data_IF_312677025830
#
_entry.id   IF_312677025830
#
_cell.length_a   1.000
_cell.length_b   1.000
_cell.length_c   1.000
_cell.angle_alpha   90.00
_cell.angle_beta   90.00
_cell.angle_gamma   90.00
#
_symmetry.space_group_name_H-M   'P 1'
#
loop_
_entity.id
_entity.type
_entity.pdbx_description
1 polymer ?
#
# COMPACT_ATOMS: atom_id res chain seq x y z
N UNK A 1 -17.96 -4.03 18.30
CA UNK A 1 -17.58 -5.75 18.35
C UNK A 1 -16.16 -5.91 17.42
N UNK A 2 -16.19 -7.51 18.24
CA UNK A 2 -14.96 -8.00 17.23
C UNK A 2 -15.09 -9.01 15.97
N UNK A 3 -16.54 -9.43 16.17
CA UNK A 3 -17.21 -9.49 14.71
C UNK A 3 -17.13 -8.43 13.60
N UNK A 4 -16.22 -8.95 12.59
CA UNK A 4 -16.66 -7.95 11.29
C UNK A 4 -17.89 -7.53 10.70
N UNK A 5 -18.30 -8.34 10.54
CA UNK A 5 -19.80 -8.57 10.37
C UNK A 5 -20.63 -7.24 11.26
N UNK A 6 -20.56 -8.13 12.69
CA UNK A 6 -21.56 -7.27 13.34
C UNK A 6 -20.62 -5.76 13.94
N UNK A 7 -19.64 -5.38 13.85
CA UNK A 7 -18.99 -4.62 13.38
C UNK A 7 -19.68 -3.58 12.11
N UNK A 8 -19.64 -3.80 11.14
CA UNK A 8 -20.14 -3.39 9.96
C UNK A 8 -21.59 -2.99 9.89
N UNK A 9 -22.82 -3.85 10.62
CA UNK A 9 -23.82 -3.41 11.10
C UNK A 9 -23.63 -2.28 12.04
N UNK A 10 -23.18 -2.46 12.90
CA UNK A 10 -23.00 -1.45 13.73
C UNK A 10 -22.03 0.36 12.88
N UNK A 11 -21.82 0.20 12.25
CA UNK A 11 -21.10 1.36 11.89
C UNK A 11 -22.29 2.06 10.65
N UNK A 12 -22.64 0.98 9.87
CA UNK A 12 -24.31 1.71 9.39
C UNK A 12 -25.25 2.23 9.71
N UNK A 13 -25.23 1.58 11.15
CA UNK A 13 -26.49 2.18 12.26
C UNK A 13 -25.83 3.46 12.55
N UNK A 14 -24.98 3.70 13.03
CA UNK A 14 -24.11 5.63 12.98
C UNK A 14 -24.33 5.90 11.97
N UNK A 15 -23.78 5.33 10.83
CA UNK A 15 -24.20 6.04 9.83
C UNK A 15 -25.71 6.64 9.43
N UNK A 16 -26.92 5.80 9.65
CA UNK A 16 -27.92 6.02 9.50
C UNK A 16 -28.62 6.85 10.63
N UNK A 17 -27.41 7.04 11.75
CA UNK A 17 -28.31 8.08 12.97
C UNK A 17 -27.67 9.31 12.57
N UNK A 18 -26.87 9.90 11.56
CA UNK A 18 -26.58 10.81 11.12
C UNK A 18 -24.66 11.23 12.14
N UNK A 19 -24.12 9.86 12.48
CA UNK A 19 -23.37 10.37 13.60
C UNK A 19 -21.75 10.37 12.70
N UNK A 20 -21.89 9.41 11.80
CA UNK A 20 -20.92 9.36 10.86
C UNK A 20 -21.36 9.85 9.34
N UNK A 21 -20.39 10.21 8.40
CA UNK A 21 -20.85 10.45 7.07
C UNK A 21 -21.09 8.86 5.81
N UNK A 22 -19.26 8.11 6.88
CA UNK A 22 -19.19 7.25 5.70
C UNK A 22 -18.36 6.24 6.48
N UNK A 23 -17.97 5.32 5.88
CA UNK A 23 -16.94 3.95 6.67
C UNK A 23 -16.25 3.17 5.37
N UNK A 24 -15.30 2.68 5.47
CA UNK A 24 -14.46 1.86 5.07
C UNK A 24 -14.21 0.83 5.68
N UNK A 25 -14.78 -0.55 4.34
CA UNK A 25 -14.89 -1.53 4.70
C UNK A 25 -14.67 -2.27 3.60
N UNK A 26 -14.02 -3.57 3.94
CA UNK A 26 -13.51 -4.93 2.86
C UNK A 26 -14.92 -4.94 1.93
N UNK A 27 -14.98 -5.22 0.52
CA UNK A 27 -16.10 -5.85 0.04
C UNK A 27 -16.64 -7.21 0.48
N UNK A 28 -16.32 -7.89 0.57
CA UNK A 28 -16.50 -9.52 1.63
C UNK A 28 -17.26 -9.29 2.66
N UNK A 29 -16.54 -8.65 3.70
CA UNK A 29 -18.22 -7.64 4.49
C UNK A 29 -18.97 -7.10 4.54
N UNK A 30 -18.84 -6.24 3.44
CA UNK A 30 -20.28 -5.53 3.00
C UNK A 30 -21.45 -6.33 2.51
N UNK A 31 -20.71 -7.21 1.91
CA UNK A 31 -21.90 -8.42 0.70
C UNK A 31 -21.75 -9.26 1.90
N UNK A 32 -20.83 -9.48 2.97
CA UNK A 32 -21.91 -10.69 3.93
C UNK A 32 -22.42 -10.23 5.26
N UNK A 33 -22.25 -8.95 5.34
CA UNK A 33 -23.25 -8.27 6.47
C UNK A 33 -24.79 -7.82 5.61
N UNK A 34 -24.92 -7.94 4.08
CA UNK A 34 -26.34 -7.87 4.15
C UNK A 34 -26.43 -6.10 4.01
N UNK A 35 -25.39 -5.41 3.81
CA UNK A 35 -25.73 -3.62 4.08
C UNK A 35 -26.30 -3.07 2.82
N UNK A 36 -26.90 -2.30 2.80
CA UNK A 36 -27.85 -1.87 1.57
C UNK A 36 -27.48 -0.19 1.30
N UNK A 37 -26.77 0.20 1.76
CA UNK A 37 -26.16 1.64 1.17
C UNK A 37 -25.44 1.68 0.57
N UNK A 38 -25.70 3.04 -0.17
CA UNK A 38 -24.81 3.30 -1.53
C UNK A 38 -23.20 3.25 -1.15
N UNK A 39 -22.42 2.62 -2.47
CA UNK A 39 -21.25 2.22 -2.40
C UNK A 39 -20.17 2.41 -3.27
N UNK A 40 -18.97 2.86 -2.66
CA UNK A 40 -17.82 2.98 -3.87
C UNK A 40 -16.84 2.04 -3.71
N UNK A 41 -16.12 1.65 -4.82
CA UNK A 41 -15.09 1.10 -4.75
C UNK A 41 -13.61 2.05 -4.84
N UNK A 42 -12.87 1.77 -3.33
CA UNK A 42 -11.45 2.02 -3.57
C UNK A 42 -11.02 1.30 -4.28
N UNK A 43 -10.09 1.95 -5.36
CA UNK A 43 -8.77 1.07 -5.90
C UNK A 43 -7.72 1.78 -6.13
N UNK A 44 -6.87 0.88 -5.79
CA UNK A 44 -5.26 1.66 -5.84
C UNK A 44 -4.85 2.60 -6.94
N UNK A 45 -5.33 2.39 -7.59
CA UNK A 45 -5.22 3.01 -9.01
C UNK A 45 -6.48 3.91 -9.10
N UNK A 46 -6.44 5.13 -9.26
CA UNK A 46 -7.43 6.07 -9.28
C UNK A 46 -8.21 5.56 -11.04
N UNK A 47 -9.60 5.85 -10.90
CA UNK A 47 -10.15 5.27 -12.56
C UNK A 47 -9.86 6.30 -12.93
N UNK A 48 -10.27 7.88 -13.23
CA UNK A 48 -9.25 9.18 -13.62
C UNK A 48 -8.22 9.61 -13.32
N UNK A 49 -7.84 10.35 -14.13
CA UNK A 49 -6.57 11.40 -13.53
C UNK A 49 -7.00 12.18 -12.37
N UNK A 50 -6.32 12.31 -11.57
CA UNK A 50 -6.70 13.12 -10.63
C UNK A 50 -7.89 12.39 -9.05
N UNK A 51 -8.26 11.11 -9.62
CA UNK A 51 -8.59 10.39 -8.84
C UNK A 51 -7.65 10.35 -7.46
N UNK A 52 -7.71 9.99 -6.00
CA UNK A 52 -6.54 9.63 -4.83
C UNK A 52 -6.48 8.37 -5.29
N UNK A 53 -5.81 8.19 -5.16
CA UNK A 53 -4.88 6.13 -4.67
C UNK A 53 -5.38 5.96 -3.47
N UNK A 54 -5.84 4.79 -3.23
CA UNK A 54 -5.97 3.92 -2.09
C UNK A 54 -5.11 2.77 -1.76
N UNK A 55 -4.72 3.09 -0.76
CA UNK A 55 -3.83 1.95 -0.55
C UNK A 55 -4.42 0.82 0.43
N UNK A 56 -4.62 -0.27 0.04
CA UNK A 56 -5.54 -1.44 1.16
C UNK A 56 -4.80 -2.03 2.35
N UNK A 57 -5.26 -2.34 3.65
CA UNK A 57 -4.68 -2.44 4.58
C UNK A 57 -3.59 -4.11 4.41
N UNK A 58 -2.69 -3.71 5.10
CA UNK A 58 -1.33 -5.13 5.18
C UNK A 58 -2.45 -6.12 4.25
N UNK A 59 -1.34 -7.25 3.40
CA UNK A 59 -1.89 -8.38 3.29
C UNK A 59 -3.49 -8.72 2.39
N UNK A 60 -4.26 -7.72 2.69
CA UNK A 60 -5.78 -8.11 2.19
C UNK A 60 -6.04 -8.25 0.83
N UNK A 61 -5.12 -7.81 -0.13
CA UNK A 61 -4.86 -8.38 -1.58
C UNK A 61 -4.26 -9.98 -1.69
N UNK A 62 -4.03 -10.25 -0.89
CA UNK A 62 -3.06 -12.07 -0.84
C UNK A 62 -4.44 -13.11 -0.36
N UNK A 63 -4.12 -13.81 -0.91
CA UNK A 63 -5.32 -15.13 -0.24
C UNK A 63 -3.88 -16.17 -0.36
N UNK A 64 -4.23 -16.78 1.03
CA UNK A 64 -3.43 -17.74 1.30
C UNK A 64 -4.05 -18.57 1.73
N UNK A 65 -3.49 -20.08 1.30
CA UNK A 65 -3.55 -21.24 1.13
C UNK A 65 -3.05 -22.46 2.40
N UNK A 66 -3.65 -22.19 3.35
CA UNK A 66 -3.49 -23.22 4.71
C UNK A 66 -3.79 -24.58 4.36
N UNK A 67 -2.46 -25.39 4.77
CA UNK A 67 -2.51 -27.02 4.73
C UNK A 67 -1.52 -27.42 5.99
N UNK A 68 -2.30 -28.87 6.00
CA UNK A 68 -1.64 -29.91 7.22
C UNK A 68 -0.37 -29.87 7.03
N UNK A 69 0.78 -29.81 7.94
CA UNK A 69 2.24 -30.38 7.92
C UNK A 69 1.93 -31.53 6.85
N UNK A 70 2.92 -31.65 6.15
CA UNK A 70 3.55 -32.68 5.52
C UNK A 70 2.21 -32.90 4.30
N UNK A 71 1.75 -31.47 3.50
CA UNK A 71 0.99 -31.53 2.35
C UNK A 71 2.22 -31.73 1.55
N UNK A 72 1.61 -32.45 0.52
CA UNK A 72 2.65 -32.86 -0.55
C UNK A 72 3.34 -31.57 -1.37
N UNK A 73 4.49 -30.93 -1.34
CA UNK A 73 5.46 -29.97 -1.95
C UNK A 73 4.76 -29.81 -3.14
N UNK A 74 4.85 -31.46 -4.40
CA UNK A 74 4.46 -31.17 -5.98
C UNK A 74 3.06 -30.41 -6.02
N UNK A 75 2.13 -30.84 -5.17
CA UNK A 75 0.58 -30.34 -5.05
C UNK A 75 0.77 -29.06 -4.74
N UNK A 76 1.83 -28.57 -3.63
CA UNK A 76 1.62 -26.99 -3.28
C UNK A 76 2.10 -26.38 -4.24
N UNK A 77 3.02 -26.66 -5.14
CA UNK A 77 3.68 -26.15 -5.97
C UNK A 77 2.82 -25.99 -7.20
N UNK A 78 1.99 -26.84 -7.70
CA UNK A 78 0.66 -26.44 -9.08
C UNK A 78 -0.25 -25.12 -8.49
N UNK A 79 -0.51 -25.22 -7.02
CA UNK A 79 -1.17 -24.54 -6.50
C UNK A 79 -0.78 -23.14 -6.06
N UNK A 80 0.39 -22.77 -5.89
CA UNK A 80 0.93 -21.84 -5.62
C UNK A 80 0.98 -20.63 -6.52
N UNK A 81 0.79 -19.63 -6.71
CA UNK A 81 1.21 -18.78 -7.46
C UNK A 81 2.66 -17.62 -7.07
N UNK A 82 3.54 -17.81 -8.29
CA UNK A 82 5.08 -16.86 -8.10
C UNK A 82 4.75 -16.09 -7.49
N UNK A 83 4.10 -15.21 -8.49
CA UNK A 83 3.02 -13.67 -8.17
C UNK A 83 2.90 -13.56 -6.44
N UNK A 84 2.05 -14.26 -5.88
CA UNK A 84 1.38 -14.27 -4.40
C UNK A 84 3.00 -14.51 -3.63
N UNK A 85 3.49 -15.49 -3.93
CA UNK A 85 4.64 -16.12 -2.89
C UNK A 85 5.96 -14.42 -2.96
N UNK A 86 6.17 -14.05 -4.14
CA UNK A 86 6.99 -12.58 -4.15
C UNK A 86 6.12 -11.52 -3.28
N UNK A 87 5.08 -11.37 -3.52
CA UNK A 87 4.11 -10.31 -3.15
C UNK A 87 4.22 -10.67 -1.37
N UNK A 88 3.43 -11.74 -1.42
CA UNK A 88 3.90 -11.74 0.05
C UNK A 88 5.58 -11.84 0.68
N UNK A 89 6.22 -12.46 0.36
CA UNK A 89 7.59 -12.11 0.91
C UNK A 89 8.11 -10.95 1.00
N UNK A 90 7.89 -10.35 0.09
CA UNK A 90 8.15 -8.29 0.02
C UNK A 90 7.39 -8.03 1.39
N UNK A 91 6.15 -8.22 0.98
CA UNK A 91 5.17 -7.24 2.47
C UNK A 91 6.07 -7.95 3.89
N UNK A 92 5.90 -9.15 3.98
CA UNK A 92 6.48 -9.77 5.08
C UNK A 92 7.50 -8.91 5.65
N UNK A 93 8.63 -8.65 4.83
CA UNK A 93 10.10 -8.27 4.60
C UNK A 93 9.57 -6.71 4.95
N UNK A 94 9.01 -5.85 4.27
CA UNK A 94 8.96 -4.91 4.24
C UNK A 94 8.28 -4.07 6.00
N UNK A 95 7.44 -4.85 6.23
CA UNK A 95 6.29 -5.02 7.45
C UNK A 95 6.72 -5.83 8.97
N UNK A 96 8.18 -6.33 8.50
CA UNK A 96 8.42 -7.55 9.94
C UNK A 96 9.06 -6.67 11.08
N UNK A 97 9.50 -5.62 10.77
CA UNK A 97 9.70 -4.86 12.18
C UNK A 97 8.79 -4.10 12.86
N UNK A 98 7.75 -3.70 12.10
CA UNK A 98 6.57 -3.22 12.44
C UNK A 98 5.57 -3.57 13.95
N UNK A 99 5.63 -3.01 14.60
CA UNK A 99 4.16 -3.31 15.62
C UNK A 99 3.00 -3.36 15.11
N UNK A 100 1.80 -4.15 15.87
CA UNK A 100 0.62 -4.47 15.76
C UNK A 100 -0.30 -3.03 15.72
N UNK A 101 0.09 -1.92 16.63
CA UNK A 101 0.06 -0.64 16.47
C UNK A 101 0.32 -0.39 15.29
N UNK A 102 1.35 -0.17 14.38
CA UNK A 102 2.02 0.45 13.16
C UNK A 102 1.19 -0.15 12.02
N UNK A 103 1.13 -1.35 12.05
CA UNK A 103 0.20 -2.44 10.87
C UNK A 103 -1.04 -1.61 10.90
N UNK A 104 -1.52 -1.38 11.57
CA UNK A 104 -3.36 -0.50 11.79
C UNK A 104 -3.15 0.52 10.93
N UNK A 105 -2.18 1.29 11.01
CA UNK A 105 -2.08 2.55 10.32
C UNK A 105 -1.26 3.01 9.23
N UNK A 106 -1.20 1.28 8.10
CA UNK A 106 -0.29 1.32 6.92
C UNK A 106 -1.32 0.94 5.78
N UNK A 107 -0.95 1.63 4.89
CA UNK A 107 -1.58 1.29 3.76
C UNK A 107 -0.39 0.31 2.53
N UNK A 108 -0.51 -0.54 2.08
CA UNK A 108 0.47 -1.75 1.43
C UNK A 108 -0.03 -2.01 -0.38
N UNK A 109 0.49 -1.39 -0.81
CA UNK A 109 0.26 -2.54 -1.72
C UNK A 109 1.40 -3.05 -2.99
N UNK A 110 1.58 -4.32 -2.90
CA UNK A 110 2.98 -4.86 -3.79
C UNK A 110 2.25 -6.21 -4.81
N UNK A 111 2.52 -5.51 -6.23
CA UNK A 111 1.97 -6.11 -7.19
C UNK A 111 3.09 -6.57 -8.36
N UNK A 112 2.70 -7.32 -9.09
CA UNK A 112 3.71 -7.41 -10.25
C UNK A 112 2.64 -6.43 -11.36
N UNK A 113 3.85 -5.96 -12.43
CA UNK A 113 3.40 -5.07 -13.17
C UNK A 113 4.22 -5.19 -14.32
N UNK A 114 3.72 -5.57 -16.01
CA UNK A 114 3.98 -5.61 -16.92
C UNK A 114 5.16 -4.39 -17.27
N UNK A 115 5.97 -4.64 -17.97
CA UNK A 115 6.80 -3.13 -18.67
C UNK A 115 5.83 -2.69 -19.73
N UNK A 116 5.44 -2.87 -20.06
CA UNK A 116 4.62 -2.05 -20.93
C UNK A 116 3.33 -1.14 -20.39
N UNK A 117 2.95 -1.96 -19.05
CA UNK A 117 2.30 -0.99 -18.32
C UNK A 117 2.74 0.03 -17.49
N UNK A 118 4.14 -0.39 -17.67
CA UNK A 118 4.94 0.81 -16.41
C UNK A 118 5.19 2.26 -17.71
N UNK A 119 5.89 1.75 -18.94
CA UNK A 119 6.02 2.80 -19.39
C UNK A 119 4.88 3.60 -19.65
N UNK A 120 3.61 2.64 -20.49
CA UNK A 120 2.36 4.16 -20.62
C UNK A 120 2.21 5.29 -19.31
N UNK A 121 2.69 4.27 -18.03
CA UNK A 121 2.57 5.38 -16.59
C UNK A 121 3.62 6.17 -16.81
N UNK A 122 5.00 5.89 -17.12
CA UNK A 122 6.04 7.24 -16.97
C UNK A 122 5.69 7.98 -18.39
N UNK A 123 5.31 7.80 -19.19
CA UNK A 123 4.85 8.61 -20.43
C UNK A 123 3.70 9.27 -19.92
N UNK A 124 2.35 8.79 -19.74
CA UNK A 124 1.41 9.89 -19.03
C UNK A 124 1.88 11.12 -17.65
N UNK A 125 2.52 10.16 -16.78
CA UNK A 125 2.85 11.21 -15.81
C UNK A 125 4.73 11.78 -15.85
N UNK A 126 4.72 11.86 -17.10
CA UNK A 126 6.23 11.97 -17.32
C UNK A 126 7.51 11.67 -16.39
N UNK A 127 7.20 10.70 -15.63
CA UNK A 127 8.21 10.31 -14.57
C UNK A 127 9.90 9.28 -15.19
N UNK A 128 10.11 10.25 -15.40
CA UNK A 128 12.02 9.84 -16.02
C UNK A 128 12.32 8.34 -15.11
N UNK A 129 11.82 8.39 -13.93
CA UNK A 129 12.74 7.63 -13.26
C UNK A 129 11.86 6.30 -12.87
N UNK A 130 10.70 6.00 -13.70
CA UNK A 130 10.12 4.77 -13.63
C UNK A 130 10.35 4.84 -15.41
N UNK A 131 10.08 5.33 -16.09
CA UNK A 131 10.95 5.29 -17.48
C UNK A 131 12.13 4.56 -17.23
N UNK A 132 13.19 5.11 -16.73
CA UNK A 132 14.31 3.98 -16.81
C UNK A 132 14.46 3.01 -16.36
N UNK A 133 13.50 2.58 -15.38
CA UNK A 133 13.79 1.18 -14.93
C UNK A 133 13.01 0.18 -15.40
N UNK A 134 12.22 0.83 -16.55
CA UNK A 134 12.07 -0.21 -17.70
C UNK A 134 12.88 -0.58 -18.61
N UNK A 135 14.02 0.13 -18.54
CA UNK A 135 15.02 -0.07 -19.44
C UNK A 135 16.41 -0.55 -19.42
N UNK A 136 16.90 -1.13 -20.30
CA UNK A 136 18.52 -1.99 -20.50
C UNK A 136 19.47 -0.90 -20.10
N UNK A 137 20.87 -1.16 -20.05
CA UNK A 137 21.90 -0.23 -20.33
C UNK A 137 22.12 0.52 -21.24
N UNK A 138 21.42 -0.21 -22.44
CA UNK A 138 21.88 0.29 -23.74
C UNK A 138 20.56 1.47 -24.00
N UNK A 139 19.81 1.30 -23.10
CA UNK A 139 18.31 2.46 -22.89
C UNK A 139 16.79 1.80 -23.99
N UNK A 140 17.21 0.23 -24.40
CA UNK A 140 16.37 -0.65 -24.95
C UNK A 140 15.45 -1.23 -23.89
N UNK A 141 14.04 -1.05 -23.75
CA UNK A 141 12.78 -1.81 -23.40
C UNK A 141 13.31 -3.11 -23.22
N UNK A 142 12.93 -3.67 -22.24
CA UNK A 142 13.12 -4.92 -21.85
C UNK A 142 11.80 -5.67 -22.08
N UNK A 143 11.41 -6.23 -22.91
CA UNK A 143 9.39 -6.50 -23.04
C UNK A 143 8.94 -8.06 -22.37
N UNK A 144 10.08 -8.66 -21.84
CA UNK A 144 9.46 -9.45 -21.17
C UNK A 144 10.20 -9.63 -19.71
N UNK A 145 10.40 -8.50 -19.28
CA UNK A 145 10.80 -8.44 -17.59
C UNK A 145 9.54 -8.24 -16.85
N UNK A 146 9.62 -8.95 -15.76
CA UNK A 146 8.08 -8.35 -14.88
C UNK A 146 8.68 -7.13 -13.88
N UNK A 147 8.00 -6.48 -13.01
CA UNK A 147 8.43 -5.47 -12.07
C UNK A 147 7.59 -6.10 -11.02
N UNK A 148 8.27 -5.45 -9.90
CA UNK A 148 7.45 -5.76 -8.67
C UNK A 148 6.85 -4.01 -7.96
N UNK A 149 6.12 -3.08 -7.73
CA UNK A 149 5.49 -2.28 -7.57
C UNK A 149 5.15 -2.95 -6.13
N UNK A 150 5.84 -1.83 -5.37
CA UNK A 150 5.64 -1.53 -4.12
C UNK A 150 5.45 -0.21 -3.35
N UNK A 151 4.30 0.03 -2.57
CA UNK A 151 3.54 1.43 -2.20
C UNK A 151 3.34 0.62 -1.00
N UNK A 152 3.70 1.70 -0.30
CA UNK A 152 3.31 1.70 1.52
C UNK A 152 3.12 3.46 1.37
N UNK A 153 2.33 3.13 2.62
CA UNK A 153 1.82 4.72 3.19
C UNK A 153 1.48 4.35 4.71
N UNK A 154 2.26 5.26 5.30
CA UNK A 154 1.67 5.22 7.21
C UNK A 154 1.44 6.88 7.29
N UNK A 155 0.69 6.84 8.32
CA UNK A 155 -0.22 7.61 8.76
C UNK A 155 0.26 7.72 10.32
N UNK A 156 1.32 9.28 10.68
CA UNK A 156 1.38 9.32 11.98
C UNK A 156 0.05 9.03 13.00
N UNK A 157 0.57 8.70 14.37
CA UNK A 157 -0.36 8.30 15.44
C UNK A 157 -1.66 9.64 15.86
N UNK A 158 -0.78 10.68 15.85
CA UNK A 158 -1.77 12.08 15.33
C UNK A 158 -2.94 12.19 13.85
N UNK A 159 -2.40 11.39 13.11
CA UNK A 159 -3.38 11.63 11.53
C UNK A 159 -2.86 12.86 10.92
N UNK A 160 -1.68 13.51 11.63
CA UNK A 160 -1.58 14.84 10.82
C UNK A 160 -0.45 14.66 9.61
N UNK A 161 0.26 13.49 9.89
CA UNK A 161 1.24 13.57 8.95
C UNK A 161 1.43 11.88 7.78
N UNK A 162 1.08 11.94 6.76
CA UNK A 162 1.43 10.87 5.79
C UNK A 162 2.87 10.93 5.34
N UNK A 163 3.49 9.50 5.33
CA UNK A 163 4.78 9.35 4.52
C UNK A 163 4.30 8.39 3.67
N UNK A 164 4.71 8.24 2.56
CA UNK A 164 4.64 7.17 1.40
C UNK A 164 6.04 6.50 0.29
N UNK A 165 5.99 5.28 0.24
CA UNK A 165 7.14 5.10 -0.08
C UNK A 165 6.38 4.41 -1.86
N UNK A 166 7.18 4.57 -2.70
CA UNK A 166 6.79 4.20 -4.34
C UNK A 166 8.00 3.87 -5.11
N UNK A 167 8.52 2.17 -5.34
CA UNK A 167 8.95 1.67 -5.29
C UNK A 167 8.90 0.90 -6.54
N UNK A 168 9.37 0.64 -7.71
CA UNK A 168 9.46 -0.21 -9.19
C UNK A 168 10.69 -0.81 -8.88
N UNK A 169 10.72 -2.22 -8.83
CA UNK A 169 12.26 -2.97 -8.87
C UNK A 169 11.88 -4.31 -10.32
N UNK A 170 12.92 -4.73 -10.62
CA UNK A 170 13.10 -5.49 -11.43
C UNK A 170 12.65 -7.22 -11.02
N UNK A 171 11.69 -7.78 -11.16
CA UNK A 171 11.70 -8.96 -10.29
C UNK A 171 13.18 -9.91 -10.33
N UNK A 172 13.89 -9.99 -11.21
CA UNK A 172 15.11 -10.83 -11.09
C UNK A 172 15.83 -10.35 -10.00
N UNK A 173 15.65 -8.92 -9.70
CA UNK A 173 16.85 -8.61 -8.30
C UNK A 173 15.62 -7.90 -7.19
N UNK A 174 14.76 -8.37 -6.93
CA UNK A 174 13.42 -7.84 -6.08
C UNK A 174 14.03 -8.32 -4.45
N UNK A 175 14.33 -9.05 -4.22
CA UNK A 175 14.94 -9.43 -2.67
C UNK A 175 16.38 -8.53 -2.51
N UNK A 176 16.86 -8.33 -2.79
CA UNK A 176 18.11 -6.87 -3.07
C UNK A 176 16.79 -5.33 -2.87
N UNK A 177 16.71 -5.04 -3.79
CA UNK A 177 15.81 -4.15 -4.05
C UNK A 177 14.96 -4.02 -2.44
N UNK A 178 14.91 -4.82 -2.29
CA UNK A 178 13.58 -5.02 -1.40
C UNK A 178 14.44 -4.71 0.13
N UNK A 179 15.68 -5.32 0.36
CA UNK A 179 16.42 -5.24 1.39
C UNK A 179 16.90 -3.73 1.71
N UNK A 180 17.04 -3.18 0.54
CA UNK A 180 17.76 -1.44 0.00
C UNK A 180 16.19 -0.25 0.94
N UNK A 181 15.29 -1.15 0.14
CA UNK A 181 14.21 0.00 0.29
C UNK A 181 13.49 -0.56 1.97
N UNK A 182 13.79 -1.35 2.12
CA UNK A 182 13.29 -1.58 3.68
C UNK A 182 14.11 -0.41 4.96
N UNK A 183 15.78 -0.06 4.17
CA UNK A 183 16.46 0.38 5.32
C UNK A 183 15.78 2.04 4.83
N UNK A 184 15.26 2.50 4.07
CA UNK A 184 15.39 3.45 3.28
C UNK A 184 13.21 3.88 4.69
N UNK A 185 12.91 2.40 4.16
CA UNK A 185 11.01 2.93 4.76
C UNK A 185 11.57 3.16 6.60
N UNK A 186 12.06 2.12 7.12
CA UNK A 186 12.96 2.25 8.15
C UNK A 186 13.02 3.67 8.62
N UNK A 187 13.47 4.26 8.14
CA UNK A 187 13.91 5.78 8.39
C UNK A 187 13.00 6.47 8.68
N UNK A 188 12.22 6.50 7.27
CA UNK A 188 11.35 7.47 7.09
C UNK A 188 10.20 7.43 7.89
N UNK A 189 9.88 6.34 8.43
CA UNK A 189 8.53 5.68 9.62
C UNK A 189 9.57 6.39 11.14
N UNK A 190 10.89 6.34 11.20
CA UNK A 190 11.28 6.61 12.39
C UNK A 190 11.11 8.61 12.51
N UNK A 191 11.55 8.85 11.46
CA UNK A 191 10.80 10.58 11.25
C UNK A 191 9.91 11.10 11.48
N UNK A 192 8.84 10.53 11.18
CA UNK A 192 7.34 11.06 10.95
C UNK A 192 6.83 10.51 12.66
N UNK A 193 7.62 9.68 13.03
CA UNK A 193 7.13 9.58 14.37
C UNK A 193 7.83 10.09 15.70
N UNK A 194 8.85 10.72 14.91
CA UNK A 194 8.93 11.85 16.52
C UNK A 194 8.33 12.72 16.48
N UNK A 195 8.79 13.08 17.44
CA UNK A 195 7.25 14.22 18.34
C UNK A 195 8.44 15.48 17.77
N UNK A 196 7.23 15.96 17.19
CA UNK A 196 7.54 17.98 16.90
C UNK A 196 7.09 18.01 17.82
N UNK A 197 7.55 19.56 18.42
CA UNK A 197 7.24 20.55 19.10
C UNK A 197 6.07 20.88 18.95
N UNK A 198 4.97 20.80 19.75
CA UNK A 198 3.53 21.10 19.57
C UNK A 198 3.20 22.99 18.99
N UNK A 199 4.63 23.84 19.21
CA UNK A 199 4.34 24.97 18.65
C UNK A 199 4.77 25.02 16.99
N UNK A 200 4.77 24.28 15.93
CA UNK A 200 5.15 23.72 15.11
C UNK A 200 3.46 23.60 14.93
N UNK A 201 2.72 22.67 15.41
CA UNK A 201 1.16 22.58 15.06
C UNK A 201 -0.01 23.83 15.35
N UNK A 202 0.23 24.57 15.54
CA UNK A 202 -0.33 25.73 16.59
C UNK A 202 -1.22 26.93 16.25
N UNK A 203 -0.20 27.56 14.79
CA UNK A 203 -0.58 28.58 14.30
C UNK A 203 -0.90 28.39 12.61
N UNK A 204 -1.67 28.06 12.42
CA UNK A 204 -2.64 28.35 11.11
C UNK A 204 -2.33 29.32 10.32
N UNK A 205 -2.22 30.65 10.72
CA UNK A 205 -1.57 32.29 10.29
C UNK A 205 0.11 31.29 9.79
N UNK A 206 0.78 30.21 10.58
CA UNK A 206 2.62 30.29 10.02
C UNK A 206 2.52 30.07 8.76
N UNK A 207 3.49 30.11 7.62
CA UNK A 207 4.15 29.90 6.49
C UNK A 207 4.48 28.10 7.35
N UNK A 208 3.81 27.11 6.26
CA UNK A 208 4.36 26.08 6.61
C UNK A 208 5.88 25.78 6.13
N UNK A 209 6.42 26.07 5.64
CA UNK A 209 8.11 26.22 5.44
C UNK A 209 8.87 27.65 6.22
N UNK A 210 9.68 27.21 6.68
CA UNK A 210 10.88 27.98 7.22
C UNK A 210 11.49 28.86 5.51
N UNK A 211 10.81 29.58 5.47
CA UNK A 211 11.67 30.67 3.89
C UNK A 211 13.53 30.70 4.77
N UNK A 212 14.33 30.58 3.86
CA UNK A 212 15.40 30.80 4.40
C UNK A 212 15.69 31.86 3.44
N UNK A 213 15.46 33.02 4.65
CA UNK A 213 15.74 34.35 3.73
C UNK A 213 17.72 34.34 3.14
N UNK A 214 17.49 34.68 2.10
CA UNK A 214 18.76 34.16 1.21
C UNK A 214 19.73 35.79 1.65
#
# INVERSE_FOLDING_TARGET
PSDPIMRAKWMENLRGAGEIDGFVIPRGIYEGADLVSRRHSLLPDGLNEGDPDFLPPAYSDLIVLLARNRFPKSISKEISEREGETCWWVQNSMLGSLDPEMLEKIGVLVRHRQVRSLIKQAEATRDLTLEQVCLDPDGEVIEDEVHVEIRLEFVSRDGARTIGLHRVIRHSDYERATIASLRDWETMIKEVSRDVPKDFHTDPESPPFILLDE
#
